data_IF_373159738382
#
_entry.id   IF_373159738382
#
_cell.length_a   1.000
_cell.length_b   1.000
_cell.length_c   1.000
_cell.angle_alpha   90.00
_cell.angle_beta   90.00
_cell.angle_gamma   90.00
#
_symmetry.space_group_name_H-M   'P 1'
#
loop_
_entity.id
_entity.type
_entity.pdbx_description
1 polymer ?
#
# COMPACT_ATOMS: atom_id res chain seq x y z
N UNK A 1 -0.55 4.55 -3.40
CA UNK A 1 -1.17 3.75 -5.08
C UNK A 1 -1.79 2.60 -4.63
N UNK A 2 -3.37 2.07 -5.73
CA UNK A 2 -3.63 0.95 -5.32
C UNK A 2 -4.30 0.85 -7.22
N UNK A 3 -3.34 -0.63 -7.50
CA UNK A 3 -4.13 -0.61 -9.15
C UNK A 3 -5.30 -1.52 -8.74
N UNK A 4 -5.71 -2.38 -7.80
CA UNK A 4 -7.00 -2.64 -7.19
C UNK A 4 -8.16 -2.37 -7.51
N UNK A 5 -7.67 -1.13 -7.37
CA UNK A 5 -8.86 -0.16 -6.99
C UNK A 5 -9.76 0.67 -8.52
N UNK A 6 -9.01 0.03 -9.43
CA UNK A 6 -9.37 0.45 -10.85
C UNK A 6 -9.77 -0.91 -11.72
N UNK A 7 -8.61 -2.09 -11.38
CA UNK A 7 -8.61 -2.88 -11.91
C UNK A 7 -9.17 -4.53 -10.37
N UNK A 8 -10.45 -4.71 -10.35
CA UNK A 8 -10.69 -6.04 -9.45
C UNK A 8 -10.03 -7.30 -9.56
N UNK A 9 -9.65 -7.45 -11.09
CA UNK A 9 -9.00 -8.58 -11.10
C UNK A 9 -7.29 -8.61 -10.76
N UNK A 10 -6.95 -7.57 -10.30
CA UNK A 10 -5.47 -6.73 -10.09
C UNK A 10 -4.53 -7.90 -9.35
N UNK A 11 -3.36 -8.06 -9.71
CA UNK A 11 -2.52 -9.27 -9.46
C UNK A 11 -1.98 -8.40 -8.14
N UNK A 12 -1.96 -7.50 -7.89
CA UNK A 12 -1.87 -7.13 -6.37
C UNK A 12 -3.05 -6.59 -5.60
N UNK A 13 -4.12 -7.22 -5.78
CA UNK A 13 -5.27 -7.00 -5.20
C UNK A 13 -5.13 -7.67 -3.44
N UNK A 14 -5.58 -6.12 -2.80
CA UNK A 14 -5.67 -6.67 -1.01
C UNK A 14 -4.23 -5.51 -0.77
N UNK A 15 -3.34 -4.97 -1.74
CA UNK A 15 -1.65 -4.39 -1.49
C UNK A 15 -2.37 -2.89 -1.63
N UNK A 16 -1.04 -2.25 -1.13
CA UNK A 16 -1.14 -0.84 -1.51
C UNK A 16 0.03 0.22 -1.10
N UNK A 17 0.98 0.61 -1.84
CA UNK A 17 1.97 1.33 -1.64
C UNK A 17 1.80 2.88 -0.86
N UNK A 18 2.65 2.89 0.12
CA UNK A 18 2.64 4.12 0.65
C UNK A 18 3.77 5.25 0.09
N UNK A 19 3.73 6.06 -0.26
CA UNK A 19 4.43 6.79 -1.01
C UNK A 19 5.41 7.93 0.11
N UNK A 20 6.52 7.64 0.78
CA UNK A 20 7.37 9.01 1.57
C UNK A 20 7.88 9.58 0.64
N UNK A 21 6.97 10.43 0.00
CA UNK A 21 7.89 11.52 -0.87
C UNK A 21 8.87 12.58 -0.58
N UNK A 22 8.74 12.72 0.56
CA UNK A 22 9.14 13.98 1.40
C UNK A 22 10.02 12.86 3.02
N UNK A 23 10.94 12.82 3.51
CA UNK A 23 11.62 13.04 5.08
C UNK A 23 13.07 13.89 4.94
N UNK A 24 12.17 14.56 6.48
CA UNK A 24 13.51 15.77 6.27
C UNK A 24 14.54 15.57 6.54
N UNK A 25 14.80 14.09 7.29
CA UNK A 25 16.00 13.82 8.42
C UNK A 25 16.04 12.24 8.08
N UNK A 26 15.57 11.75 6.67
CA UNK A 26 16.01 10.27 6.32
C UNK A 26 15.36 9.75 4.59
N UNK A 27 15.56 8.56 4.65
CA UNK A 27 14.95 8.54 3.61
C UNK A 27 13.64 8.55 2.75
N UNK A 28 13.71 8.79 1.63
CA UNK A 28 12.20 8.83 0.74
C UNK A 28 12.14 6.96 0.57
N UNK A 29 10.84 6.26 0.51
CA UNK A 29 10.76 5.35 0.20
C UNK A 29 9.46 4.73 -0.41
N UNK A 30 9.27 3.91 -1.07
CA UNK A 30 7.51 3.39 -0.97
C UNK A 30 7.61 2.17 -0.59
N UNK A 31 6.86 2.62 0.16
CA UNK A 31 6.29 1.21 1.08
C UNK A 31 4.94 0.07 1.00
N UNK A 32 5.74 -1.04 0.42
CA UNK A 32 4.28 -1.82 0.09
C UNK A 32 3.30 -2.52 1.54
N UNK A 33 1.73 -2.36 1.73
CA UNK A 33 1.26 -2.76 3.03
C UNK A 33 -0.24 -3.70 2.34
N UNK A 34 -0.31 -4.32 3.33
CA UNK A 34 -1.75 -4.70 3.11
C UNK A 34 -3.06 -4.16 3.39
N UNK A 35 -4.08 -3.92 2.37
CA UNK A 35 -5.31 -3.14 2.60
C UNK A 35 -6.60 -4.06 2.60
N UNK A 36 -6.47 -4.18 3.57
CA UNK A 36 -8.57 -4.88 4.11
C UNK A 36 -9.29 -3.91 4.01
N UNK A 37 -10.13 -3.41 2.75
CA UNK A 37 -10.85 -2.76 2.32
C UNK A 37 -11.85 -2.73 3.23
N UNK A 38 -12.60 -3.95 3.65
CA UNK A 38 -13.65 -3.67 4.63
C UNK A 38 -13.65 -3.41 5.56
N UNK A 39 -12.41 -3.10 6.20
CA UNK A 39 -12.43 -2.67 7.47
C UNK A 39 -11.85 -1.06 7.36
N UNK A 40 -11.56 -0.46 5.90
CA UNK A 40 -10.92 0.36 5.71
C UNK A 40 -9.78 0.84 6.36
N UNK A 41 -8.46 -0.37 6.56
CA UNK A 41 -7.81 -0.77 7.52
C UNK A 41 -6.22 -0.98 6.98
N UNK A 42 -5.07 -0.51 6.67
CA UNK A 42 -4.17 -0.97 6.64
C UNK A 42 -3.10 -1.75 7.57
N UNK A 43 -2.57 -3.01 7.51
CA UNK A 43 -1.86 -3.73 8.30
C UNK A 43 -0.19 -4.08 7.24
N UNK A 44 0.66 -4.62 8.37
CA UNK A 44 1.79 -4.98 7.66
C UNK A 44 2.11 -5.97 6.78
N UNK A 45 2.46 -5.96 5.85
CA UNK A 45 2.82 -6.98 4.88
C UNK A 45 3.10 -8.08 6.01
N UNK A 46 2.38 -9.83 6.33
CA UNK A 46 2.94 -10.57 6.93
C UNK A 46 4.16 -10.88 6.90
N UNK A 47 5.01 -11.42 7.60
CA UNK A 47 6.70 -12.26 7.33
C UNK A 47 5.82 -13.36 6.82
#
# INVERSE_FOLDING_TARGET
HREDAYEKESPRAGEADLIVAKHRNGPTDTITVAFQGHYSRFVDMQA
#
